data_IF_840757888767
#
_entry.id   IF_840757888767
#
_cell.length_a   1.000
_cell.length_b   1.000
_cell.length_c   1.000
_cell.angle_alpha   90.00
_cell.angle_beta   90.00
_cell.angle_gamma   90.00
#
_symmetry.space_group_name_H-M   'P 1'
#
loop_
_entity.id
_entity.type
_entity.pdbx_description
1 polymer ?
#
# COMPACT_ATOMS: atom_id res chain seq x y z
N UNK A 1 20.56 -16.61 -27.40
CA UNK A 1 20.71 -15.54 -26.05
C UNK A 1 19.11 -14.92 -26.04
N UNK A 2 18.54 -15.23 -25.55
CA UNK A 2 16.73 -14.64 -24.93
C UNK A 2 17.58 -13.75 -23.95
N UNK A 3 17.65 -12.64 -24.03
CA UNK A 3 17.17 -11.51 -22.65
C UNK A 3 15.76 -11.64 -22.43
N UNK A 4 14.73 -11.87 -21.37
CA UNK A 4 13.74 -12.01 -20.98
C UNK A 4 13.83 -10.67 -20.42
N UNK A 5 13.26 -9.78 -21.32
CA UNK A 5 12.22 -8.76 -20.69
C UNK A 5 12.13 -8.50 -19.30
N UNK A 6 13.30 -7.87 -18.42
CA UNK A 6 12.31 -8.02 -17.11
C UNK A 6 10.94 -7.15 -17.73
N UNK A 7 9.72 -7.94 -16.82
CA UNK A 7 8.29 -7.05 -16.82
C UNK A 7 8.43 -5.44 -16.17
N UNK A 8 8.65 -4.54 -16.59
CA UNK A 8 8.97 -3.09 -16.18
C UNK A 8 7.52 -2.93 -15.41
N UNK A 9 7.39 -2.89 -14.09
CA UNK A 9 5.99 -3.24 -13.56
C UNK A 9 5.16 -1.79 -13.98
N UNK A 10 4.13 -1.92 -15.04
CA UNK A 10 3.73 -0.85 -15.67
C UNK A 10 3.03 0.43 -15.26
N UNK A 11 3.16 0.18 -13.45
CA UNK A 11 2.54 1.30 -12.47
C UNK A 11 3.59 2.58 -12.35
N UNK A 12 4.60 1.99 -12.37
CA UNK A 12 5.51 3.14 -11.96
C UNK A 12 6.47 3.40 -12.83
N UNK A 13 6.81 2.82 -14.08
CA UNK A 13 7.56 3.10 -15.05
C UNK A 13 7.01 2.29 -16.43
N UNK A 14 5.87 3.40 -17.05
CA UNK A 14 5.29 2.95 -17.84
C UNK A 14 5.81 2.93 -19.89
N UNK A 15 5.79 2.26 -20.21
CA UNK A 15 6.65 2.13 -21.84
C UNK A 15 5.24 2.10 -23.05
N UNK A 16 5.39 2.94 -23.58
CA UNK A 16 4.39 2.72 -24.88
C UNK A 16 5.17 2.29 -26.14
N UNK A 17 4.61 0.99 -26.91
CA UNK A 17 5.54 0.60 -27.86
C UNK A 17 4.69 1.21 -29.31
N UNK A 18 5.62 1.72 -30.16
CA UNK A 18 5.27 1.56 -31.73
C UNK A 18 5.85 0.56 -32.58
N UNK A 19 5.41 -0.32 -33.21
CA UNK A 19 6.04 -1.43 -34.11
C UNK A 19 7.29 -2.06 -32.84
N UNK A 20 8.29 -2.05 -32.93
CA UNK A 20 9.30 -2.77 -32.48
C UNK A 20 10.27 -1.77 -31.57
N UNK A 21 9.74 -0.07 -31.34
CA UNK A 21 10.18 1.02 -30.89
C UNK A 21 9.76 0.94 -29.27
N UNK A 22 10.31 1.11 -28.13
CA UNK A 22 9.87 1.03 -26.81
C UNK A 22 10.19 2.31 -26.25
N UNK A 23 9.16 3.96 -26.10
CA UNK A 23 9.49 5.22 -25.10
C UNK A 23 8.76 4.94 -23.82
N UNK A 24 9.62 5.71 -23.28
CA UNK A 24 8.83 6.29 -21.99
C UNK A 24 7.63 7.03 -21.94
N UNK A 25 6.68 6.15 -21.21
CA UNK A 25 5.40 6.77 -21.31
C UNK A 25 5.33 7.34 -19.67
N UNK A 26 6.00 8.35 -19.27
CA UNK A 26 5.58 8.87 -18.07
C UNK A 26 4.40 9.30 -17.67
N UNK A 27 4.17 9.11 -16.13
CA UNK A 27 2.75 9.01 -15.57
C UNK A 27 2.90 10.70 -15.26
N UNK A 28 1.45 11.13 -15.59
CA UNK A 28 1.41 12.58 -15.10
C UNK A 28 1.67 13.14 -13.96
N UNK A 29 1.13 12.27 -12.84
CA UNK A 29 1.92 13.08 -11.65
C UNK A 29 3.53 12.68 -11.29
N UNK A 30 4.25 11.88 -11.59
CA UNK A 30 5.47 12.34 -11.81
C UNK A 30 6.17 13.51 -12.61
N UNK A 31 5.53 13.53 -13.80
CA UNK A 31 5.83 14.07 -15.09
C UNK A 31 5.72 15.59 -14.03
N UNK A 32 4.79 16.23 -13.46
CA UNK A 32 4.52 17.42 -13.10
C UNK A 32 4.76 17.64 -11.88
N UNK A 33 5.20 16.38 -11.40
CA UNK A 33 6.14 16.90 -9.92
C UNK A 33 7.49 17.39 -10.45
N UNK A 34 8.66 16.48 -11.26
CA UNK A 34 9.81 17.17 -11.86
C UNK A 34 9.62 18.14 -12.63
N UNK A 35 8.68 18.83 -12.98
CA UNK A 35 8.60 19.99 -13.92
C UNK A 35 8.13 20.91 -13.25
N UNK A 36 7.44 20.95 -12.40
CA UNK A 36 7.05 22.11 -11.91
C UNK A 36 7.36 22.16 -10.42
N UNK A 37 7.41 21.27 -9.70
CA UNK A 37 8.36 21.17 -8.41
C UNK A 37 9.81 21.08 -8.10
N UNK A 38 10.48 20.17 -8.85
CA UNK A 38 11.89 19.94 -9.34
C UNK A 38 12.65 21.18 -9.71
N UNK A 39 12.27 20.78 -11.04
CA UNK A 39 12.68 21.59 -12.18
C UNK A 39 12.55 22.85 -12.00
N UNK A 40 11.45 23.80 -11.86
CA UNK A 40 10.15 24.53 -11.66
C UNK A 40 10.01 24.99 -13.16
N UNK A 41 10.26 24.18 -14.32
CA UNK A 41 9.47 24.48 -15.24
C UNK A 41 8.95 23.68 -16.06
N UNK A 42 7.79 24.42 -16.66
CA UNK A 42 6.36 23.38 -16.70
C UNK A 42 7.30 23.08 -17.92
N UNK A 43 8.15 23.46 -19.16
CA UNK A 43 8.03 23.13 -20.68
C UNK A 43 9.55 21.96 -20.65
N UNK A 44 10.13 21.76 -19.11
CA UNK A 44 11.38 20.85 -19.58
C UNK A 44 11.24 19.73 -19.82
N UNK A 45 11.76 19.15 -21.14
CA UNK A 45 11.67 18.10 -21.56
C UNK A 45 12.78 16.75 -20.65
N UNK A 46 11.54 16.22 -20.21
CA UNK A 46 11.84 15.23 -19.04
C UNK A 46 12.59 13.77 -20.15
N UNK A 47 12.49 13.38 -21.17
CA UNK A 47 12.58 12.48 -21.96
C UNK A 47 14.60 12.76 -21.96
N UNK A 48 14.91 13.68 -22.05
CA UNK A 48 16.07 14.34 -22.42
C UNK A 48 17.69 13.81 -21.06
N UNK A 49 16.35 13.86 -20.13
CA UNK A 49 17.51 14.03 -18.78
C UNK A 49 18.53 12.66 -18.48
N UNK A 50 19.84 13.17 -18.42
CA UNK A 50 21.06 12.09 -17.86
C UNK A 50 20.19 11.96 -16.57
N UNK A 51 21.13 10.67 -16.40
CA UNK A 51 20.89 9.70 -14.93
C UNK A 51 21.56 10.95 -14.23
N UNK A 52 22.75 11.54 -14.16
CA UNK A 52 22.77 12.27 -12.98
C UNK A 52 21.94 13.62 -13.15
N UNK A 53 21.47 14.67 -13.68
CA UNK A 53 20.32 15.34 -13.41
C UNK A 53 19.07 14.67 -12.79
N UNK A 54 18.47 14.01 -13.43
CA UNK A 54 17.19 13.08 -13.26
C UNK A 54 17.65 13.10 -11.01
N UNK A 55 18.50 12.62 -10.62
CA UNK A 55 19.11 12.51 -9.46
C UNK A 55 19.47 13.37 -8.98
N UNK A 56 20.01 14.79 -9.38
CA UNK A 56 20.01 16.52 -9.16
C UNK A 56 18.60 16.95 -8.37
N UNK A 57 17.66 16.37 -9.43
CA UNK A 57 16.71 16.84 -9.82
C UNK A 57 15.44 16.11 -8.18
N UNK A 58 15.73 14.87 -7.96
CA UNK A 58 15.21 14.30 -7.42
C UNK A 58 15.87 14.87 -5.97
N UNK A 59 17.18 15.17 -5.63
CA UNK A 59 17.21 15.56 -4.75
C UNK A 59 17.38 16.81 -4.23
N UNK A 60 17.19 17.83 -4.60
CA UNK A 60 16.88 19.12 -4.99
C UNK A 60 15.41 19.37 -4.62
N UNK A 61 14.14 18.47 -4.78
CA UNK A 61 12.57 18.45 -4.87
C UNK A 61 12.77 17.80 -3.00
N UNK A 62 13.77 16.59 -2.95
CA UNK A 62 13.62 16.35 -1.16
C UNK A 62 13.93 17.24 -0.54
N UNK A 63 15.04 18.58 -0.89
CA UNK A 63 15.72 18.70 0.04
C UNK A 63 14.63 20.33 -0.03
N UNK A 64 13.78 20.73 -0.91
CA UNK A 64 12.87 21.98 -0.88
C UNK A 64 11.52 21.36 0.10
N UNK A 65 11.15 20.00 -0.41
CA UNK A 65 9.58 20.07 -0.10
C UNK A 65 9.77 18.96 0.84
N UNK A 66 11.05 18.71 1.78
CA UNK A 66 10.70 17.32 2.23
C UNK A 66 9.33 17.18 4.02
N UNK A 67 9.81 18.59 4.04
CA UNK A 67 9.44 19.35 5.45
C UNK A 67 7.73 19.38 4.90
N UNK A 68 7.16 19.56 3.83
CA UNK A 68 5.60 19.56 3.97
C UNK A 68 5.04 18.56 3.42
N UNK A 69 5.57 18.02 2.15
CA UNK A 69 4.83 16.96 1.08
C UNK A 69 5.46 15.90 1.57
N UNK A 70 6.56 15.12 2.14
CA UNK A 70 6.85 13.84 2.59
C UNK A 70 6.14 13.25 3.61
N UNK A 71 5.35 14.01 4.43
CA UNK A 71 4.51 13.52 5.50
C UNK A 71 4.89 12.24 6.20
N UNK A 72 5.83 12.31 6.53
CA UNK A 72 7.25 11.00 6.87
C UNK A 72 7.38 11.34 8.62
N UNK A 73 7.18 11.93 9.31
CA UNK A 73 7.33 12.27 10.76
C UNK A 73 7.20 10.97 11.65
N UNK A 74 7.56 10.46 12.44
CA UNK A 74 7.59 9.20 13.21
C UNK A 74 6.80 9.28 14.40
N UNK A 75 7.26 11.06 14.67
CA UNK A 75 6.98 11.59 16.23
C UNK A 75 5.09 11.57 16.19
N UNK A 76 4.50 11.36 16.70
CA UNK A 76 3.42 11.26 17.26
C UNK A 76 2.53 11.63 18.23
N UNK A 77 3.93 11.94 18.88
CA UNK A 77 3.28 12.03 20.45
C UNK A 77 2.24 13.33 20.50
N UNK A 78 2.67 14.53 20.36
CA UNK A 78 1.32 15.47 20.20
C UNK A 78 -0.10 14.94 20.08
N UNK A 79 0.34 14.16 18.68
CA UNK A 79 -1.09 13.15 18.56
C UNK A 79 -2.10 12.41 19.46
N UNK A 80 -0.83 11.82 20.25
CA UNK A 80 -1.43 10.78 21.11
C UNK A 80 -1.73 11.66 22.66
N UNK A 81 -1.13 12.67 23.08
CA UNK A 81 -1.34 13.20 24.22
C UNK A 81 -2.59 14.19 24.01
N UNK A 82 -2.81 14.60 22.70
CA UNK A 82 -4.65 14.96 22.31
C UNK A 82 -5.52 13.82 22.21
N UNK A 83 -4.88 12.57 22.88
CA UNK A 83 -6.13 11.47 22.84
C UNK A 83 -6.08 11.00 21.54
N UNK A 84 -5.24 11.01 20.33
CA UNK A 84 -6.00 11.09 18.95
C UNK A 84 -5.73 9.48 18.73
N UNK A 85 -6.85 8.82 18.04
CA UNK A 85 -6.87 7.43 17.36
C UNK A 85 -6.36 7.36 15.99
N UNK A 86 -5.85 6.63 15.04
CA UNK A 86 -5.52 6.30 14.04
C UNK A 86 -5.34 5.13 13.77
N UNK A 87 -6.32 4.65 12.19
CA UNK A 87 -6.27 3.35 12.07
C UNK A 87 -5.72 3.45 10.79
N UNK A 88 -4.74 3.24 10.19
CA UNK A 88 -4.51 2.54 8.59
C UNK A 88 -4.81 1.36 7.86
N UNK A 89 -4.78 1.92 6.82
CA UNK A 89 -4.87 0.02 6.03
C UNK A 89 -4.08 -0.41 4.92
N UNK A 90 -3.27 -1.06 4.47
CA UNK A 90 -2.46 -1.06 3.38
C UNK A 90 -3.03 -2.33 2.59
N UNK A 91 -2.74 -2.28 0.90
CA UNK A 91 -3.00 -3.50 0.51
C UNK A 91 -1.56 -3.66 0.14
N UNK A 92 -1.73 -5.64 0.50
CA UNK A 92 -0.40 -6.48 0.57
C UNK A 92 -0.40 -7.00 -0.73
N UNK A 93 1.30 -7.50 -1.37
CA UNK A 93 1.52 -8.46 -2.26
C UNK A 93 2.04 -9.60 -1.60
N UNK A 94 1.87 -9.84 -0.77
CA UNK A 94 2.35 -11.27 0.07
C UNK A 94 1.12 -12.73 -0.16
N UNK A 95 2.19 -13.52 -0.82
CA UNK A 95 2.02 -14.59 -0.51
C UNK A 95 1.79 -15.35 0.68
N UNK A 96 0.26 -15.86 0.83
CA UNK A 96 -0.17 -16.89 1.73
C UNK A 96 0.99 -17.70 1.98
N UNK A 97 1.09 -18.69 3.01
CA UNK A 97 1.26 -19.99 3.51
C UNK A 97 1.23 -20.99 1.84
N UNK A 98 2.64 -21.48 1.15
CA UNK A 98 3.10 -22.31 0.53
C UNK A 98 1.34 -23.54 -0.14
N UNK A 99 0.69 -23.98 1.23
CA UNK A 99 -0.41 -24.86 0.58
C UNK A 99 -1.63 -23.92 0.03
N UNK A 100 -2.08 -22.76 -0.32
CA UNK A 100 -2.67 -21.81 -0.71
C UNK A 100 -2.45 -21.46 -2.17
N UNK A 101 -2.05 -22.27 -2.63
CA UNK A 101 -0.47 -21.38 -3.59
C UNK A 101 -1.23 -21.76 -5.06
N UNK A 102 -2.23 -23.10 -4.98
CA UNK A 102 -2.41 -24.02 -6.71
C UNK A 102 -3.95 -22.96 -6.79
N UNK A 103 -5.04 -21.88 -5.94
CA UNK A 103 -5.82 -21.19 -6.82
C UNK A 103 -5.45 -19.44 -6.44
N UNK A 104 -4.46 -18.99 -5.89
CA UNK A 104 -4.75 -17.97 -5.86
C UNK A 104 -3.01 -17.17 -6.79
N UNK A 105 -2.86 -18.04 -7.33
CA UNK A 105 -2.04 -17.27 -8.33
C UNK A 105 -2.39 -16.03 -9.47
N UNK A 106 -3.63 -16.21 -9.74
CA UNK A 106 -4.36 -14.86 -10.70
C UNK A 106 -4.85 -13.71 -9.55
N UNK A 107 -4.85 -13.99 -8.00
CA UNK A 107 -5.55 -12.67 -7.68
C UNK A 107 -4.06 -11.97 -6.64
N UNK A 108 -3.31 -13.02 -6.41
CA UNK A 108 -2.15 -12.11 -5.89
C UNK A 108 -1.21 -11.22 -7.02
N UNK A 109 -1.03 -11.48 -7.99
CA UNK A 109 -0.61 -10.16 -8.37
C UNK A 109 -0.76 -8.71 -8.49
N UNK A 110 -1.61 -8.55 -8.14
CA UNK A 110 -2.66 -7.34 -7.86
C UNK A 110 -2.60 -6.58 -6.98
N UNK A 111 -1.19 -6.26 -6.42
CA UNK A 111 -0.96 -4.77 -5.16
C UNK A 111 -1.33 -3.70 -5.49
N UNK A 112 -1.08 -2.82 -4.79
CA UNK A 112 -1.10 -1.70 -4.58
C UNK A 112 0.89 -1.13 -5.47
N UNK A 113 0.94 -0.88 -6.73
CA UNK A 113 2.40 -0.94 -7.47
C UNK A 113 2.57 0.54 -7.49
N UNK A 114 1.72 1.17 -6.84
CA UNK A 114 1.57 2.80 -7.35
C UNK A 114 2.43 3.16 -5.95
N UNK A 115 1.63 3.26 -5.00
CA UNK A 115 2.39 3.23 -3.37
C UNK A 115 2.40 1.65 -2.79
N UNK A 116 3.78 1.71 -2.34
CA UNK A 116 4.23 0.52 -1.81
C UNK A 116 4.01 0.17 -0.59
N UNK A 117 3.04 -0.89 -0.13
CA UNK A 117 3.19 -0.75 1.58
C UNK A 117 4.77 -0.62 2.39
N UNK A 118 5.18 -1.08 1.60
CA UNK A 118 6.60 -0.88 2.35
C UNK A 118 6.77 0.75 2.94
N UNK A 119 6.32 1.37 2.33
CA UNK A 119 6.73 2.98 3.23
C UNK A 119 5.85 3.07 4.49
N UNK A 120 3.95 2.30 4.30
CA UNK A 120 3.55 2.36 5.30
C UNK A 120 3.88 1.48 6.56
N UNK A 121 4.76 0.21 6.17
CA UNK A 121 5.20 -0.62 7.27
C UNK A 121 6.40 0.16 7.91
N UNK A 122 6.95 0.56 6.59
CA UNK A 122 8.67 1.41 7.66
C UNK A 122 8.32 2.57 8.53
N UNK A 123 7.43 3.46 8.46
CA UNK A 123 6.42 4.32 8.90
C UNK A 123 5.86 4.01 10.04
N UNK A 124 4.97 2.86 10.24
CA UNK A 124 5.01 2.34 11.42
C UNK A 124 5.35 1.71 12.31
N UNK A 125 7.35 1.09 11.98
CA UNK A 125 8.03 0.58 12.28
C UNK A 125 9.02 1.44 13.09
N UNK A 126 9.30 2.83 12.75
CA UNK A 126 9.78 4.12 13.46
C UNK A 126 9.03 4.72 14.60
N UNK A 127 7.51 4.80 14.05
CA UNK A 127 6.53 5.61 15.59
C UNK A 127 7.04 4.72 16.76
N UNK A 128 7.30 3.58 17.17
CA UNK A 128 7.28 3.05 18.51
C UNK A 128 9.21 2.78 18.93
N UNK A 129 9.51 3.55 18.14
CA UNK A 129 11.40 3.95 18.67
C UNK A 129 10.96 5.62 19.50
N UNK A 130 9.78 6.36 19.15
CA UNK A 130 9.62 7.20 19.91
C UNK A 130 8.44 7.61 20.98
N UNK A 131 7.29 7.02 20.70
CA UNK A 131 6.50 6.35 21.87
C UNK A 131 5.51 5.25 21.42
N UNK A 132 6.52 4.38 22.67
CA UNK A 132 6.30 2.58 22.70
C UNK A 132 5.26 2.25 22.81
N UNK A 133 4.29 3.09 23.18
CA UNK A 133 2.63 2.98 23.67
C UNK A 133 2.10 2.98 22.21
N UNK A 134 2.63 2.66 21.18
CA UNK A 134 1.92 2.98 19.58
C UNK A 134 0.39 2.51 19.80
N UNK A 135 0.18 0.80 20.59
CA UNK A 135 -1.01 -0.39 20.36
C UNK A 135 -1.81 0.69 21.26
N UNK A 136 -1.77 1.62 21.82
CA UNK A 136 -2.96 2.58 22.48
C UNK A 136 -3.64 3.64 21.47
N UNK A 137 -2.80 3.81 20.67
CA UNK A 137 -3.49 5.61 19.85
C UNK A 137 -3.08 4.92 18.12
N UNK A 138 -2.50 3.77 17.70
CA UNK A 138 -2.38 3.79 15.97
C UNK A 138 -2.35 2.27 15.70
N UNK A 139 -3.55 1.72 15.20
CA UNK A 139 -3.30 0.29 14.74
C UNK A 139 -3.07 0.37 13.20
N UNK A 140 -1.85 -0.43 12.46
CA UNK A 140 -1.85 -0.57 10.97
C UNK A 140 -2.17 -2.12 10.83
N UNK A 141 -3.08 -2.11 9.68
CA UNK A 141 -3.91 -3.50 9.56
C UNK A 141 -3.54 -3.91 7.82
N UNK A 142 -2.83 -4.73 7.37
CA UNK A 142 -2.50 -5.52 6.15
C UNK A 142 -3.39 -6.12 5.95
N UNK A 143 -4.20 -5.83 4.21
CA UNK A 143 -5.50 -6.25 3.83
C UNK A 143 -5.01 -7.03 2.39
N UNK A 144 -4.34 -8.45 2.33
CA UNK A 144 -3.89 -9.76 1.31
C UNK A 144 -5.11 -9.26 0.06
N UNK A 145 -4.17 -9.11 -0.90
CA UNK A 145 -4.38 -8.96 -2.26
C UNK A 145 -5.66 -7.98 -2.61
N UNK A 146 -5.48 -6.43 -2.07
CA UNK A 146 -6.38 -5.48 -2.00
C UNK A 146 -5.02 -4.52 -2.39
N UNK A 147 -5.46 -3.79 -4.21
CA UNK A 147 -5.02 -3.38 -4.75
C UNK A 147 -4.48 -1.61 -4.39
N UNK A 148 -4.41 -0.44 -5.33
CA UNK A 148 -4.62 1.09 -4.60
C UNK A 148 -6.01 1.24 -4.27
N UNK A 149 -5.87 1.64 -2.90
CA UNK A 149 -7.41 2.16 -2.74
C UNK A 149 -8.59 1.34 -2.63
N UNK A 150 -8.70 1.09 -4.05
CA UNK A 150 -10.16 0.15 -4.35
C UNK A 150 -9.74 -0.70 -5.69
N UNK A 151 -11.20 -1.69 -5.13
CA UNK A 151 -10.97 -2.65 -6.58
C UNK A 151 -10.08 -3.55 -6.28
N UNK A 152 -10.37 -4.81 -5.97
CA UNK A 152 -9.60 -6.09 -5.61
C UNK A 152 -10.28 -7.21 -5.22
N UNK A 153 -9.57 -8.65 -5.71
CA UNK A 153 -10.30 -10.03 -5.13
C UNK A 153 -10.23 -9.67 -3.33
N UNK A 154 -8.96 -9.68 -2.73
CA UNK A 154 -8.66 -9.10 -1.36
C UNK A 154 -9.71 -8.39 -0.48
N UNK A 155 -11.01 -8.13 -1.45
CA UNK A 155 -11.97 -7.29 -0.54
C UNK A 155 -11.97 -6.08 -0.08
N UNK A 156 -13.21 -5.55 0.74
CA UNK A 156 -12.89 -4.09 1.18
C UNK A 156 -12.98 -4.11 2.72
N UNK A 157 -12.11 -3.23 3.54
CA UNK A 157 -12.39 -3.11 4.84
C UNK A 157 -13.58 -2.02 5.52
N UNK A 158 -14.61 -3.19 5.30
CA UNK A 158 -16.01 -2.40 5.44
C UNK A 158 -16.20 -1.84 6.99
N UNK A 159 -15.96 -2.04 7.84
CA UNK A 159 -15.77 -1.74 9.22
C UNK A 159 -14.57 -1.04 9.68
N UNK A 160 -13.40 -0.76 8.82
CA UNK A 160 -12.46 0.59 9.73
C UNK A 160 -13.03 1.96 10.19
N UNK A 161 -14.17 2.81 9.50
CA UNK A 161 -14.80 3.61 9.92
C UNK A 161 -15.43 3.66 11.48
N UNK A 162 -16.42 2.44 11.51
CA UNK A 162 -17.17 2.18 12.74
C UNK A 162 -16.21 1.31 14.10
N UNK A 163 -15.22 0.88 13.46
CA UNK A 163 -14.33 1.00 14.73
C UNK A 163 -12.83 2.23 14.98
N UNK A 164 -13.06 2.91 14.25
CA UNK A 164 -12.49 4.27 14.69
C UNK A 164 -13.23 5.08 15.54
N UNK A 165 -14.47 5.07 15.20
CA UNK A 165 -15.61 5.52 16.09
C UNK A 165 -15.65 5.00 17.47
N UNK A 166 -16.22 3.98 17.43
CA UNK A 166 -16.23 3.28 18.53
C UNK A 166 -14.57 2.82 19.79
N UNK A 167 -13.57 2.91 19.11
CA UNK A 167 -12.29 3.22 19.74
C UNK A 167 -12.29 4.85 20.68
N UNK A 168 -12.80 5.79 19.77
CA UNK A 168 -12.71 7.22 19.94
C UNK A 168 -13.80 7.06 20.87
N UNK A 169 -15.36 7.10 20.98
CA UNK A 169 -16.56 7.32 21.43
C UNK A 169 -16.02 6.55 22.98
N UNK A 170 -16.57 4.90 22.80
CA UNK A 170 -16.16 4.05 23.82
C UNK A 170 -15.07 3.08 24.30
N UNK A 171 -13.73 3.78 23.81
CA UNK A 171 -12.74 3.10 24.26
C UNK A 171 -12.02 1.38 23.61
N UNK A 172 -13.23 1.04 22.46
CA UNK A 172 -12.86 -0.25 22.00
C UNK A 172 -11.97 -0.28 20.83
N UNK A 173 -10.58 -0.85 21.72
CA UNK A 173 -9.45 -0.80 20.84
C UNK A 173 -9.76 -1.82 19.83
N UNK A 174 -9.67 -1.48 17.94
CA UNK A 174 -9.76 -2.47 17.35
C UNK A 174 -8.46 -3.94 17.36
N UNK A 175 -8.94 -4.90 17.75
CA UNK A 175 -8.06 -5.80 17.86
C UNK A 175 -7.66 -6.85 16.30
N UNK A 176 -9.05 -6.47 15.63
CA UNK A 176 -8.87 -7.25 14.01
C UNK A 176 -10.06 -6.39 13.12
N UNK A 177 -9.99 -6.41 12.05
CA UNK A 177 -10.72 -5.87 11.41
C UNK A 177 -11.78 -6.47 9.91
N UNK A 178 -12.99 -7.09 9.68
CA UNK A 178 -13.10 -7.38 8.81
C UNK A 178 -12.73 -7.23 7.66
N UNK A 179 -12.57 -7.81 6.36
CA UNK A 179 -12.74 -7.41 5.37
C UNK A 179 -13.92 -8.60 4.45
N UNK A 180 -14.40 -7.99 3.34
CA UNK A 180 -15.62 -8.55 2.67
C UNK A 180 -14.38 -9.40 1.46
N UNK A 181 -13.96 -10.51 1.25
CA UNK A 181 -13.54 -11.11 0.19
C UNK A 181 -14.26 -12.07 -0.85
N UNK A 182 -14.29 -11.45 -2.27
CA UNK A 182 -14.97 -12.33 -3.11
C UNK A 182 -14.12 -13.08 -4.10
N UNK A 183 -15.39 -14.40 -3.78
CA UNK A 183 -15.01 -15.71 -4.30
C UNK A 183 -15.70 -16.41 -5.48
N UNK A 184 -15.59 -16.41 -7.13
CA UNK A 184 -16.63 -16.72 -7.72
C UNK A 184 -17.52 -15.90 -7.57
N UNK A 185 -18.94 -16.33 -7.60
CA UNK A 185 -20.33 -15.74 -7.30
C UNK A 185 -20.75 -14.87 -5.66
N UNK A 186 -19.91 -15.40 -4.66
CA UNK A 186 -19.87 -15.64 -3.27
C UNK A 186 -19.00 -14.10 -2.45
N UNK A 187 -19.59 -13.99 -1.58
CA UNK A 187 -18.14 -13.08 -0.76
C UNK A 187 -17.95 -13.45 0.72
N UNK A 188 -17.09 -13.71 0.97
CA UNK A 188 -16.15 -14.72 2.19
C UNK A 188 -15.88 -13.72 3.81
N UNK A 189 -16.35 -13.47 4.52
CA UNK A 189 -16.01 -12.77 5.50
C UNK A 189 -14.39 -12.75 6.23
N UNK A 190 -13.28 -12.28 5.75
CA UNK A 190 -12.20 -12.67 6.53
C UNK A 190 -11.38 -11.49 7.54
N UNK A 191 -10.55 -12.07 8.65
CA UNK A 191 -10.35 -11.46 9.48
C UNK A 191 -8.58 -10.38 9.16
N UNK A 192 -8.79 -9.46 9.21
CA UNK A 192 -7.27 -8.96 9.34
C UNK A 192 -6.91 -8.50 10.83
N UNK A 193 -5.86 -9.10 11.23
CA UNK A 193 -4.92 -8.73 12.72
C UNK A 193 -3.77 -7.18 12.43
N UNK A 194 -3.81 -6.45 13.47
CA UNK A 194 -2.90 -5.75 13.50
C UNK A 194 -1.44 -6.26 13.35
N UNK A 195 -0.47 -6.00 12.37
CA UNK A 195 1.14 -6.03 11.95
C UNK A 195 1.96 -7.16 13.14
N UNK A 196 1.70 -6.99 14.24
CA UNK A 196 1.93 -7.81 15.43
C UNK A 196 1.95 -9.30 15.91
N UNK A 197 0.08 -9.21 15.50
CA UNK A 197 -0.28 -10.34 15.58
C UNK A 197 -0.10 -11.30 14.06
N UNK A 198 0.82 -11.42 13.72
CA UNK A 198 1.03 -12.56 12.22
C UNK A 198 -0.68 -13.10 12.19
N UNK A 199 -1.03 -13.61 11.26
CA UNK A 199 -2.01 -14.55 10.98
C UNK A 199 -3.37 -13.72 10.37
N UNK A 200 -4.00 -13.09 9.05
CA UNK A 200 -4.71 -13.14 8.97
C UNK A 200 -5.22 -14.38 8.83
N UNK A 201 -6.34 -14.93 9.89
CA UNK A 201 -6.93 -16.46 9.88
C UNK A 201 -7.86 -15.86 9.42
N UNK A 202 -7.96 -16.81 7.83
CA UNK A 202 -8.84 -17.71 7.31
C UNK A 202 -9.62 -18.25 8.72
N UNK A 203 -11.05 -17.82 9.33
CA UNK A 203 -12.38 -18.98 10.02
C UNK A 203 -11.94 -20.44 9.57
N UNK A 204 -11.72 -21.17 10.37
CA UNK A 204 -12.29 -22.50 10.00
C UNK A 204 -13.59 -22.67 9.06
N UNK A 205 -14.25 -22.00 9.85
CA UNK A 205 -15.31 -21.83 8.71
C UNK A 205 -15.81 -21.08 7.02
N UNK A 206 -14.54 -20.36 7.27
CA UNK A 206 -14.70 -20.70 5.54
C UNK A 206 -14.19 -21.75 4.73
N UNK A 207 -14.78 -22.66 4.62
CA UNK A 207 -14.64 -23.99 4.11
C UNK A 207 -13.46 -24.05 2.89
N UNK A 208 -13.26 -25.18 2.46
CA UNK A 208 -12.12 -25.60 1.89
C UNK A 208 -12.32 -24.62 0.39
N UNK A 209 -11.82 -23.61 0.26
CA UNK A 209 -12.18 -23.18 -1.31
C UNK A 209 -12.11 -23.73 -2.28
N UNK A 210 -11.38 -24.75 -2.87
CA UNK A 210 -10.70 -25.59 -3.76
C UNK A 210 -11.88 -26.70 -3.62
N UNK A 211 -13.03 -26.81 -3.32
CA UNK A 211 -13.92 -28.09 -2.91
C UNK A 211 -15.38 -27.61 -3.20
N UNK A 212 -15.44 -26.44 -3.10
CA UNK A 212 -17.01 -26.15 -3.54
C UNK A 212 -17.91 -26.60 -2.08
N UNK A 213 -17.28 -27.19 -0.61
CA UNK A 213 -18.32 -27.51 0.22
C UNK A 213 -17.70 -26.77 1.14
N UNK A 214 -18.41 -26.00 1.77
CA UNK A 214 -18.95 -25.59 2.70
C UNK A 214 -19.83 -26.63 4.25
#
# INVERSE_FOLDING_TARGET
MNWTAWRMVSSLAKTKCTGKDYVGSPRPLGQQWLQLFAAKDPEKDLTKLSRDENNRLARFASQQYKSIANTSDPDLTKFRDARGKLITYHGLDRNLPLFVMTVINSVMKQSDKIITYKSTEQHHKFVPLISPDIRDFYHYFEVPGKKHCYGSAGGEPTAIFRQLQSWVENGTVPESSPIDVPVSEDTHKCICAPTRKRHCSIPTSCGNLALEEC
#
